data_IF_848866080527
#
_entry.id   IF_848866080527
#
_cell.length_a   1.000
_cell.length_b   1.000
_cell.length_c   1.000
_cell.angle_alpha   90.00
_cell.angle_beta   90.00
_cell.angle_gamma   90.00
#
_symmetry.space_group_name_H-M   'P 1'
#
loop_
_entity.id
_entity.type
_entity.pdbx_description
1 polymer ?
#
# COMPACT_ATOMS: atom_id res chain seq x y z
N UNK A 1 -9.66 -10.16 19.64
CA UNK A 1 -8.19 -8.94 19.77
C UNK A 1 -7.32 -9.19 20.93
N UNK A 2 -7.63 -9.60 21.72
CA UNK A 2 -7.16 -10.64 23.38
C UNK A 2 -5.63 -11.52 22.62
N UNK A 3 -6.19 -12.14 21.53
CA UNK A 3 -4.98 -12.97 21.09
C UNK A 3 -3.46 -12.12 20.10
N UNK A 4 -4.17 -11.31 19.36
CA UNK A 4 -3.55 -10.27 18.52
C UNK A 4 -2.70 -9.62 19.54
N UNK A 5 -3.22 -9.00 20.24
CA UNK A 5 -2.67 -7.63 21.29
C UNK A 5 -1.65 -8.74 22.27
N UNK A 6 -1.93 -9.68 22.76
CA UNK A 6 -1.99 -10.55 23.92
C UNK A 6 -1.24 -9.92 24.91
N UNK A 7 -0.46 -10.61 25.84
CA UNK A 7 0.32 -10.35 27.25
C UNK A 7 1.09 -9.44 27.05
N UNK A 8 1.88 -9.51 25.97
CA UNK A 8 2.90 -8.49 25.60
C UNK A 8 2.55 -7.23 25.18
N UNK A 9 1.19 -6.30 25.36
CA UNK A 9 0.99 -5.78 24.79
C UNK A 9 1.24 -5.05 23.32
N UNK A 10 0.83 -5.93 22.48
CA UNK A 10 1.81 -5.83 20.88
C UNK A 10 0.67 -4.89 20.39
N UNK A 11 1.15 -3.76 19.25
CA UNK A 11 0.54 -2.78 18.77
C UNK A 11 -0.11 -3.47 17.34
N UNK A 12 -1.34 -3.37 17.05
CA UNK A 12 -2.11 -4.02 15.86
C UNK A 12 -3.02 -2.98 15.19
N UNK A 13 -2.15 -3.00 13.85
CA UNK A 13 -2.86 -2.27 12.94
C UNK A 13 -3.66 -2.76 12.09
N UNK A 14 -4.69 -2.61 12.28
CA UNK A 14 -6.04 -3.38 11.85
C UNK A 14 -6.82 -2.76 10.79
N UNK A 15 -6.73 -3.07 9.63
CA UNK A 15 -7.15 -2.47 8.40
C UNK A 15 -8.64 -3.26 7.79
N UNK A 16 -9.21 -2.02 8.60
CA UNK A 16 -11.05 -2.70 7.21
C UNK A 16 -11.05 -3.14 5.80
N UNK A 17 -11.93 -3.89 5.75
CA UNK A 17 -12.00 -4.28 3.90
C UNK A 17 -12.60 -2.96 3.26
N UNK A 18 -11.64 -3.25 1.79
CA UNK A 18 -12.58 -1.78 1.23
C UNK A 18 -14.01 -1.55 0.77
N UNK A 19 -13.90 -0.51 0.25
CA UNK A 19 -15.62 -0.89 -0.44
C UNK A 19 -15.58 -1.70 -1.83
N UNK A 20 -16.59 -2.37 -2.00
CA UNK A 20 -16.47 -3.49 -3.19
C UNK A 20 -17.72 -3.39 -4.33
N UNK A 21 -17.71 -3.43 -5.28
CA UNK A 21 -18.81 -3.30 -6.48
C UNK A 21 -19.52 -3.96 -6.28
N UNK A 22 -19.84 -5.08 -5.87
CA UNK A 22 -20.93 -5.69 -5.47
C UNK A 22 -21.50 -5.48 -4.52
N UNK A 23 -23.13 -5.06 -4.51
CA UNK A 23 -23.95 -4.21 -3.28
C UNK A 23 -23.92 -4.94 -2.18
N UNK A 24 -24.26 -6.56 -2.59
CA UNK A 24 -24.46 -7.51 -1.60
C UNK A 24 -23.21 -7.80 -0.55
N UNK A 25 -21.96 -7.85 -1.64
CA UNK A 25 -20.92 -8.07 -0.50
C UNK A 25 -20.41 -7.30 -0.25
N UNK A 26 -20.40 -5.24 -0.75
CA UNK A 26 -20.50 -4.42 -0.28
C UNK A 26 -21.18 -4.14 1.39
N UNK A 27 -22.37 -4.41 1.04
CA UNK A 27 -23.17 -4.40 2.58
C UNK A 27 -22.34 -5.18 3.58
N UNK A 28 -21.76 -6.23 3.49
CA UNK A 28 -21.06 -7.13 4.42
C UNK A 28 -19.95 -6.40 4.78
N UNK A 29 -19.33 -6.32 3.78
CA UNK A 29 -18.11 -5.33 4.38
C UNK A 29 -17.92 -3.97 5.00
N UNK A 30 -19.22 -3.44 5.44
CA UNK A 30 -19.37 -2.48 5.64
C UNK A 30 -19.62 -2.63 7.09
N UNK A 31 -20.48 -3.75 7.31
CA UNK A 31 -20.84 -4.17 8.71
C UNK A 31 -19.50 -4.80 9.49
N UNK A 32 -18.72 -5.51 8.89
CA UNK A 32 -16.97 -5.62 9.25
C UNK A 32 -16.41 -4.91 9.53
N UNK A 33 -16.47 -3.82 9.24
CA UNK A 33 -15.50 -2.31 9.10
C UNK A 33 -15.83 -1.61 10.54
N UNK A 34 -17.31 -1.48 10.78
CA UNK A 34 -18.14 -1.01 11.62
C UNK A 34 -17.62 -1.86 13.14
N UNK A 35 -17.85 -3.28 12.86
CA UNK A 35 -17.39 -3.87 13.79
C UNK A 35 -16.34 -4.24 14.58
N UNK A 36 -15.12 -3.56 13.33
CA UNK A 36 -13.59 -4.31 13.70
C UNK A 36 -13.56 -2.58 14.34
N UNK A 37 -13.87 -1.58 14.21
CA UNK A 37 -14.03 -0.46 14.68
C UNK A 37 -14.03 -0.19 16.05
N UNK A 38 -15.33 -0.97 16.55
CA UNK A 38 -16.11 -0.58 17.47
C UNK A 38 -15.15 -1.52 18.30
N UNK A 39 -14.69 -2.79 18.17
CA UNK A 39 -13.57 -3.72 18.79
C UNK A 39 -12.27 -2.82 19.31
N UNK A 40 -11.97 -2.47 17.82
CA UNK A 40 -10.36 -2.05 18.16
C UNK A 40 -10.36 -0.70 19.28
N UNK A 41 -11.56 0.42 19.68
CA UNK A 41 -11.52 1.22 20.14
C UNK A 41 -11.61 0.91 22.54
N UNK A 42 -12.06 -0.45 21.97
CA UNK A 42 -11.51 -1.26 23.74
C UNK A 42 -9.97 -1.62 23.89
N UNK A 43 -9.04 -1.62 22.95
CA UNK A 43 -7.83 -1.78 23.14
C UNK A 43 -6.98 -0.65 22.32
N UNK A 44 -6.52 -0.21 23.64
CA UNK A 44 -5.42 1.11 23.59
C UNK A 44 -4.48 1.08 22.06
N UNK A 45 -4.13 -0.32 22.15
CA UNK A 45 -2.36 -0.48 21.20
C UNK A 45 -3.26 -0.65 19.76
N UNK A 46 -4.33 -0.72 19.51
CA UNK A 46 -5.27 -1.14 18.23
C UNK A 46 -5.55 0.06 17.61
N UNK A 47 -4.55 0.08 16.78
CA UNK A 47 -4.60 1.18 15.09
C UNK A 47 -5.86 0.70 14.19
N UNK A 48 -6.84 1.31 14.57
CA UNK A 48 -8.09 0.71 13.18
C UNK A 48 -7.63 1.88 11.98
N UNK A 49 -7.43 0.51 11.13
CA UNK A 49 -7.42 1.73 9.28
C UNK A 49 -8.85 1.93 8.76
N UNK A 50 -9.36 3.08 8.31
CA UNK A 50 -10.32 2.78 7.47
C UNK A 50 -10.07 2.55 6.26
N UNK A 51 -9.85 1.48 5.78
CA UNK A 51 -9.62 0.31 4.58
C UNK A 51 -11.04 1.35 3.73
N UNK A 52 -12.43 1.30 3.77
CA UNK A 52 -13.33 1.43 3.37
C UNK A 52 -12.95 2.85 2.93
N UNK A 53 -13.17 3.92 3.47
CA UNK A 53 -12.87 5.33 3.35
C UNK A 53 -11.79 5.61 2.53
N UNK A 54 -10.51 4.59 2.29
CA UNK A 54 -9.56 4.83 1.78
C UNK A 54 -10.04 4.69 -0.11
N UNK A 55 -10.60 4.21 -0.39
CA UNK A 55 -10.95 3.85 -1.33
C UNK A 55 -12.39 3.78 -2.28
N UNK A 56 -13.36 4.41 -1.55
CA UNK A 56 -14.51 4.99 -1.93
C UNK A 56 -13.92 6.38 -2.63
N UNK A 57 -14.79 6.69 -3.72
CA UNK A 57 -15.11 7.85 -4.13
C UNK A 57 -15.55 9.12 -3.24
N UNK A 58 -15.70 10.19 -3.34
CA UNK A 58 -16.52 11.64 -2.91
C UNK A 58 -18.06 10.85 -2.47
N UNK A 59 -18.82 10.23 -3.44
CA UNK A 59 -20.27 9.78 -3.24
C UNK A 59 -20.11 8.61 -1.93
N UNK A 60 -18.95 8.25 -1.67
CA UNK A 60 -18.83 6.83 -0.80
C UNK A 60 -18.92 5.23 -1.48
N UNK A 61 -19.04 5.97 -2.81
CA UNK A 61 -19.22 4.44 -3.98
C UNK A 61 -17.73 3.92 -3.76
N UNK A 62 -18.26 2.41 -4.95
CA UNK A 62 -16.60 1.84 -5.18
C UNK A 62 -16.18 2.62 -6.56
N UNK A 63 -15.05 2.77 -6.81
CA UNK A 63 -14.42 3.24 -7.48
C UNK A 63 -13.13 2.03 -8.43
N UNK A 64 -12.49 2.44 -9.01
CA UNK A 64 -11.67 1.70 -10.15
C UNK A 64 -10.44 2.56 -10.04
N UNK A 65 -10.55 3.75 -9.85
CA UNK A 65 -9.28 4.97 -9.73
C UNK A 65 -9.48 5.77 -8.52
N UNK A 66 -8.76 6.27 -7.99
CA UNK A 66 -8.73 7.20 -6.39
C UNK A 66 -8.13 7.83 -6.68
N UNK A 67 -7.97 9.66 -6.21
CA UNK A 67 -6.66 10.28 -6.29
C UNK A 67 -5.99 10.41 -5.50
N UNK A 68 -4.97 10.06 -5.50
CA UNK A 68 -3.85 9.97 -3.84
C UNK A 68 -3.53 11.17 -3.73
N UNK A 69 -2.87 11.68 -2.56
CA UNK A 69 -2.22 12.37 -1.68
C UNK A 69 -1.42 13.15 -2.84
N UNK A 70 -0.97 12.95 -3.67
CA UNK A 70 -0.26 13.90 -4.28
C UNK A 70 -1.42 14.62 -5.81
N UNK A 71 -2.33 14.21 -5.77
CA UNK A 71 -3.52 14.10 -7.26
C UNK A 71 -3.60 13.68 -7.76
N UNK A 72 -2.85 12.40 -8.08
CA UNK A 72 -1.98 11.28 -8.94
C UNK A 72 -3.62 10.49 -9.34
N UNK A 73 -4.47 10.32 -10.37
CA UNK A 73 -5.27 9.10 -10.55
C UNK A 73 -4.75 7.55 -11.11
N UNK A 74 -4.89 7.14 -9.54
CA UNK A 74 -4.14 5.68 -9.84
C UNK A 74 -5.51 4.89 -10.03
N UNK A 75 -4.62 3.51 -11.03
CA UNK A 75 -5.56 2.41 -10.79
C UNK A 75 -5.62 1.65 -9.50
N UNK A 76 -6.51 1.60 -8.67
CA UNK A 76 -6.76 1.25 -7.31
C UNK A 76 -6.89 -0.06 -7.02
N UNK A 77 -7.72 -0.76 -8.57
CA UNK A 77 -8.76 -1.96 -8.31
C UNK A 77 -8.11 -2.91 -9.29
N UNK A 78 -7.74 -3.94 -9.45
CA UNK A 78 -7.61 -5.11 -10.00
C UNK A 78 -8.58 -5.28 -11.13
N UNK A 79 -9.99 -4.61 -11.42
CA UNK A 79 -11.11 -4.99 -12.62
C UNK A 79 -12.10 -5.75 -11.52
N UNK A 80 -12.01 -6.84 -11.03
CA UNK A 80 -12.81 -8.25 -10.78
C UNK A 80 -13.71 -7.29 -9.87
N UNK A 81 -13.71 -5.67 -9.09
CA UNK A 81 -14.72 -5.51 -7.92
C UNK A 81 -14.52 -5.94 -6.74
N UNK A 82 -13.24 -6.58 -6.10
CA UNK A 82 -13.25 -7.05 -4.96
C UNK A 82 -11.29 -6.64 -4.75
N UNK A 83 -10.47 -7.21 -5.30
CA UNK A 83 -9.07 -6.92 -5.39
C UNK A 83 -8.64 -5.63 -5.25
N UNK A 84 -7.16 -5.27 -4.83
CA UNK A 84 -5.97 -4.09 -5.29
C UNK A 84 -5.59 -4.52 -6.32
N UNK A 85 -5.07 -3.63 -6.90
CA UNK A 85 -4.15 -3.67 -7.81
C UNK A 85 -3.05 -3.59 -7.30
N UNK A 86 -1.74 -3.76 -7.52
CA UNK A 86 -0.03 -3.63 -7.12
C UNK A 86 -0.45 -1.70 -6.78
N UNK A 87 -0.66 -0.60 -7.69
CA UNK A 87 -0.64 0.19 -7.06
C UNK A 87 -1.62 0.80 -5.99
N UNK A 88 -3.13 0.36 -6.00
CA UNK A 88 -3.80 0.35 -4.60
C UNK A 88 -2.80 -0.49 -3.40
N UNK A 89 -2.80 -1.49 -3.63
CA UNK A 89 -1.96 -1.67 -2.24
C UNK A 89 -0.48 -1.21 -1.69
N UNK A 90 0.36 -0.36 -2.60
CA UNK A 90 1.05 0.76 -2.55
C UNK A 90 0.48 1.80 -1.89
N UNK A 91 -0.27 2.12 -2.30
CA UNK A 91 -1.69 3.27 -1.45
C UNK A 91 -1.82 2.67 -0.14
N UNK A 92 -2.74 1.89 -0.27
CA UNK A 92 -2.80 1.11 1.66
C UNK A 92 -1.52 1.37 1.87
N UNK A 93 -0.65 0.28 1.39
CA UNK A 93 0.31 0.49 2.34
C UNK A 93 1.20 1.62 2.96
N UNK A 94 1.15 2.74 2.15
CA UNK A 94 1.35 3.75 2.69
C UNK A 94 0.77 4.47 3.74
N UNK A 95 -0.31 4.63 3.76
CA UNK A 95 -1.22 4.40 4.71
C UNK A 95 -1.12 3.85 6.03
N UNK A 96 -0.84 2.81 6.03
CA UNK A 96 -0.60 2.02 7.09
C UNK A 96 0.86 2.14 7.93
N UNK A 97 2.00 2.40 6.57
CA UNK A 97 3.29 3.12 6.89
C UNK A 97 2.46 4.65 7.98
N UNK A 98 1.89 5.77 7.44
CA UNK A 98 1.98 6.84 8.10
C UNK A 98 1.44 6.22 9.50
N UNK A 99 0.81 5.59 10.02
CA UNK A 99 0.38 4.97 11.34
C UNK A 99 1.67 4.90 12.03
N UNK A 100 2.46 3.38 11.53
CA UNK A 100 3.30 3.39 11.85
C UNK A 100 4.29 4.26 12.57
N UNK A 101 4.41 5.04 11.45
CA UNK A 101 5.46 6.15 11.51
C UNK A 101 5.36 7.36 11.97
N UNK A 102 4.00 7.74 12.41
CA UNK A 102 3.19 8.48 13.66
C UNK A 102 3.32 7.94 15.29
N UNK A 103 3.58 6.81 15.21
CA UNK A 103 4.05 5.97 16.48
C UNK A 103 5.31 5.94 16.85
N UNK A 104 6.72 5.68 15.70
CA UNK A 104 8.03 5.29 16.23
C UNK A 104 8.55 6.27 15.05
N UNK A 105 8.33 7.37 14.58
CA UNK A 105 8.97 8.43 13.67
C UNK A 105 10.29 7.14 13.02
N UNK A 106 9.93 6.69 11.99
CA UNK A 106 10.66 5.77 11.47
C UNK A 106 11.14 6.92 10.20
N UNK A 107 10.71 7.58 10.04
CA UNK A 107 10.88 8.39 9.18
C UNK A 107 12.36 9.75 9.39
N UNK A 108 12.35 9.96 10.64
CA UNK A 108 13.16 11.01 11.54
C UNK A 108 14.13 9.84 12.27
N UNK A 109 13.99 8.51 11.90
CA UNK A 109 15.45 7.31 12.09
C UNK A 109 15.74 7.01 10.94
N UNK A 110 15.36 7.77 9.43
CA UNK A 110 16.17 7.28 8.72
C UNK A 110 17.80 8.16 8.29
N UNK A 111 18.50 6.90 8.07
CA UNK A 111 20.02 7.72 7.54
C UNK A 111 20.12 8.12 6.46
N UNK A 112 20.55 8.81 6.18
CA UNK A 112 20.65 9.68 4.40
C UNK A 112 21.64 8.94 3.79
N UNK A 113 21.27 8.40 2.78
CA UNK A 113 21.98 8.06 1.99
C UNK A 113 22.29 6.27 2.19
N UNK A 114 21.60 5.60 3.25
CA UNK A 114 21.56 4.19 3.54
C UNK A 114 20.33 3.98 3.70
N UNK A 115 19.49 3.77 2.44
CA UNK A 115 18.38 2.51 2.85
C UNK A 115 18.41 1.29 3.13
N UNK A 116 17.77 0.93 3.83
CA UNK A 116 17.65 -0.93 4.59
C UNK A 116 17.47 -1.45 3.39
N UNK A 117 17.91 -2.82 3.32
CA UNK A 117 17.91 -3.91 2.37
C UNK A 117 16.41 -4.07 2.34
N UNK A 118 15.70 -4.64 1.37
CA UNK A 118 14.54 -4.89 1.21
C UNK A 118 15.00 -6.68 0.76
N UNK A 119 14.14 -7.22 1.77
CA UNK A 119 14.48 -8.63 2.24
C UNK A 119 12.97 -9.19 1.24
N UNK A 120 12.90 -9.45 0.33
CA UNK A 120 12.01 -9.87 -0.69
C UNK A 120 12.25 -11.88 -0.01
N UNK A 121 10.92 -12.46 -0.03
CA UNK A 121 11.05 -13.83 0.37
C UNK A 121 10.07 -14.58 -0.49
N UNK A 122 10.28 -15.39 -1.13
CA UNK A 122 9.80 -16.38 -2.26
C UNK A 122 8.03 -16.30 -1.95
N UNK A 123 7.09 -15.57 -2.72
CA UNK A 123 6.14 -15.44 -2.58
C UNK A 123 5.25 -14.04 -1.98
N UNK A 124 6.32 -12.93 -1.60
CA UNK A 124 6.13 -11.59 -1.21
C UNK A 124 5.44 -10.53 -2.33
N UNK A 125 6.12 -10.72 -3.60
CA UNK A 125 5.98 -10.12 -4.91
C UNK A 125 4.64 -10.25 -5.74
N UNK A 126 4.10 -11.81 -5.60
CA UNK A 126 3.43 -12.32 -6.41
C UNK A 126 1.62 -12.38 -6.36
N UNK A 127 1.51 -11.46 -7.30
CA UNK A 127 -0.22 -11.24 -6.72
C UNK A 127 -0.98 -11.67 -7.98
N UNK A 128 -1.67 -13.18 -7.94
CA UNK A 128 -2.44 -13.61 -8.94
C UNK A 128 -3.50 -12.70 -9.85
N UNK A 129 -3.34 -12.64 -11.34
CA UNK A 129 -4.33 -12.04 -11.75
C UNK A 129 -4.09 -10.29 -11.88
N UNK A 130 -3.24 -9.68 -11.41
CA UNK A 130 -1.90 -8.60 -11.74
C UNK A 130 -1.17 -8.51 -12.85
N UNK A 131 -0.88 -7.62 -13.17
CA UNK A 131 0.38 -8.05 -14.26
C UNK A 131 1.32 -7.11 -13.36
N UNK A 132 2.67 -7.46 -12.89
CA UNK A 132 3.69 -6.81 -12.36
C UNK A 132 3.83 -5.30 -12.92
N UNK A 133 3.61 -4.30 -12.51
CA UNK A 133 4.21 -3.24 -12.49
C UNK A 133 5.39 -2.99 -12.54
N UNK A 134 6.15 -2.77 -13.93
CA UNK A 134 7.21 -2.53 -14.10
C UNK A 134 7.93 -0.86 -13.29
N UNK A 135 8.32 -1.80 -12.18
CA UNK A 135 8.82 -0.31 -11.03
C UNK A 135 10.05 0.44 -11.64
N UNK A 136 9.93 1.47 -11.93
CA UNK A 136 10.78 2.25 -12.10
C UNK A 136 11.83 2.32 -11.11
N UNK A 137 13.39 2.45 -10.98
CA UNK A 137 14.11 2.10 -10.58
C UNK A 137 14.45 1.72 -9.40
N UNK A 138 13.46 1.17 -8.21
CA UNK A 138 14.14 0.59 -7.09
C UNK A 138 15.51 -0.01 -7.50
N UNK A 139 16.46 0.51 -7.05
CA UNK A 139 18.19 -0.13 -7.16
C UNK A 139 17.82 -1.73 -7.44
N UNK A 140 17.63 -1.95 -8.92
CA UNK A 140 18.17 -3.46 -8.90
C UNK A 140 19.39 -4.08 -8.53
N UNK A 141 19.17 -4.87 -6.94
CA UNK A 141 19.69 -5.56 -6.30
C UNK A 141 19.09 -7.17 -7.30
N UNK A 142 19.97 -7.49 -8.07
CA UNK A 142 20.17 -8.76 -8.96
C UNK A 142 20.69 -9.92 -7.71
N UNK A 143 19.37 -10.26 -7.26
CA UNK A 143 19.75 -11.25 -6.29
C UNK A 143 20.24 -12.67 -7.16
N UNK A 144 21.47 -13.05 -6.26
CA UNK A 144 21.81 -13.90 -6.35
C UNK A 144 21.42 -15.31 -7.10
N UNK A 145 21.68 -15.65 -8.24
CA UNK A 145 21.07 -17.35 -8.61
C UNK A 145 21.61 -18.10 -7.77
N UNK A 146 20.89 -18.94 -7.36
CA UNK A 146 21.39 -19.84 -6.50
C UNK A 146 21.15 -21.36 -6.55
N UNK A 147 21.99 -22.03 -6.80
CA UNK A 147 22.22 -22.88 -7.70
C UNK A 147 21.06 -24.14 -7.57
N UNK A 148 21.26 -24.67 -9.29
CA UNK A 148 19.97 -26.10 -9.16
C UNK A 148 20.17 -27.31 -8.55
N UNK A 149 19.08 -27.21 -7.63
CA UNK A 149 18.80 -28.63 -7.06
C UNK A 149 18.31 -29.67 -7.64
N UNK A 150 18.13 -30.58 -8.23
CA UNK A 150 18.37 -31.94 -9.04
C UNK A 150 16.32 -32.36 -8.73
N UNK A 151 15.47 -32.45 -9.53
CA UNK A 151 14.99 -33.40 -10.39
C UNK A 151 13.29 -33.61 -9.48
N UNK A 152 12.61 -33.39 -10.39
CA UNK A 152 11.30 -33.88 -10.41
C UNK A 152 9.81 -32.88 -10.33
N UNK A 153 8.76 -32.87 -11.47
CA UNK A 153 8.30 -34.08 -12.64
C UNK A 153 7.55 -32.77 -13.54
N UNK A 154 7.51 -34.04 -14.55
CA UNK A 154 7.34 -33.37 -16.04
C UNK A 154 5.78 -32.36 -16.05
N UNK A 155 5.92 -31.66 -17.51
CA UNK A 155 5.30 -31.05 -18.64
C UNK A 155 4.34 -29.82 -17.97
N UNK A 156 4.33 -28.55 -18.47
CA UNK A 156 4.41 -28.61 -20.10
C UNK A 156 5.37 -27.13 -20.90
N UNK A 157 6.05 -28.06 -21.93
CA UNK A 157 7.21 -27.07 -22.31
C UNK A 157 5.95 -25.74 -23.22
N UNK A 158 6.19 -24.31 -23.48
CA UNK A 158 5.99 -23.06 -23.90
C UNK A 158 6.68 -22.08 -24.55
N UNK A 159 7.40 -22.39 -25.56
CA UNK A 159 7.96 -21.17 -26.46
C UNK A 159 8.85 -20.39 -26.01
N UNK A 160 10.20 -20.77 -26.17
CA UNK A 160 11.22 -19.61 -26.21
C UNK A 160 11.11 -18.30 -27.43
N UNK A 161 11.24 -17.23 -26.64
CA UNK A 161 10.76 -15.89 -27.39
C UNK A 161 11.62 -14.88 -27.51
N UNK A 162 12.42 -14.50 -28.54
CA UNK A 162 13.75 -14.29 -29.29
C UNK A 162 14.88 -13.21 -28.38
N UNK A 163 15.82 -13.29 -28.56
CA UNK A 163 16.50 -12.11 -27.90
C UNK A 163 16.64 -10.74 -28.91
N UNK A 164 16.15 -9.77 -27.82
CA UNK A 164 15.99 -8.51 -28.75
C UNK A 164 16.97 -7.38 -28.54
N UNK A 165 18.04 -7.53 -29.41
CA UNK A 165 18.81 -5.94 -29.95
C UNK A 165 19.31 -5.14 -28.95
N UNK A 166 20.44 -4.61 -28.61
CA UNK A 166 20.94 -3.26 -28.09
C UNK A 166 20.95 -2.42 -29.08
N UNK A 167 20.33 -0.94 -28.68
CA UNK A 167 20.30 0.24 -28.88
C UNK A 167 20.04 1.07 -28.19
N UNK A 168 20.89 2.02 -28.55
CA UNK A 168 21.58 3.19 -28.29
C UNK A 168 21.36 4.51 -27.71
N UNK A 169 22.29 4.70 -26.71
CA UNK A 169 22.36 6.19 -26.04
C UNK A 169 21.99 7.49 -27.20
N UNK A 170 20.53 8.21 -26.22
CA UNK A 170 20.80 9.55 -26.49
C UNK A 170 20.95 10.64 -25.43
N UNK A 171 21.65 11.84 -25.48
CA UNK A 171 22.03 12.93 -25.08
C UNK A 171 20.92 13.71 -25.02
N UNK A 172 20.93 15.09 -24.20
CA UNK A 172 20.28 16.48 -24.27
C UNK A 172 19.20 16.41 -23.30
N UNK A 173 18.99 16.97 -22.16
CA UNK A 173 19.82 18.36 -22.09
C UNK A 173 18.95 19.26 -20.79
N UNK A 174 19.98 19.71 -19.53
CA UNK A 174 19.42 20.76 -18.75
C UNK A 174 18.27 21.72 -18.85
N UNK A 175 16.80 22.12 -18.43
CA UNK A 175 16.44 23.32 -17.96
C UNK A 175 15.75 23.44 -16.72
N UNK A 176 16.56 24.10 -15.80
CA UNK A 176 15.59 24.41 -14.72
C UNK A 176 14.55 25.56 -15.24
N UNK A 177 13.42 24.88 -13.77
CA UNK A 177 12.50 26.70 -13.67
C UNK A 177 12.11 26.31 -12.27
N UNK A 178 12.41 27.35 -11.63
CA UNK A 178 12.02 27.69 -10.35
C UNK A 178 10.48 28.32 -10.38
N UNK A 179 9.82 27.87 -9.59
CA UNK A 179 8.16 28.16 -9.31
C UNK A 179 7.45 28.12 -8.64
N UNK A 180 7.63 29.07 -7.63
CA UNK A 180 7.09 29.14 -6.36
C UNK A 180 5.63 29.22 -6.23
N UNK A 181 4.55 28.73 -5.64
CA UNK A 181 3.37 29.26 -5.73
C UNK A 181 2.93 28.28 -4.29
N UNK A 182 2.02 29.83 -3.82
CA UNK A 182 1.52 29.51 -2.78
C UNK A 182 0.18 28.38 -2.55
N UNK A 183 0.44 27.55 -1.30
CA UNK A 183 -1.05 27.08 -1.11
C UNK A 183 -1.83 27.58 -0.68
N UNK A 184 -3.40 27.70 -1.62
CA UNK A 184 -4.47 28.36 -0.85
C UNK A 184 -5.48 27.03 -0.90
N UNK A 185 -5.63 26.47 0.36
CA UNK A 185 -6.67 25.03 0.74
C UNK A 185 -7.60 24.91 0.00
N UNK A 186 -8.74 24.32 -0.73
CA UNK A 186 -9.90 23.89 -1.38
C UNK A 186 -10.77 23.98 0.25
N UNK A 187 -12.22 24.55 0.37
CA UNK A 187 -12.86 24.64 1.06
C UNK A 187 -14.02 23.09 0.81
N UNK A 188 -14.17 22.22 2.05
CA UNK A 188 -14.47 21.09 1.89
C UNK A 188 -15.04 19.87 3.07
N UNK A 189 -13.85 19.89 3.79
CA UNK A 189 -13.55 18.79 4.79
C UNK A 189 -13.98 19.56 5.95
N UNK A 190 -15.14 18.87 6.52
CA UNK A 190 -15.81 18.62 8.09
C UNK A 190 -14.46 18.27 9.06
N UNK A 191 -13.98 18.89 9.35
CA UNK A 191 -12.90 18.46 10.50
C UNK A 191 -13.98 17.79 12.22
N UNK A 192 -13.63 16.42 11.58
CA UNK A 192 -14.00 15.85 13.28
C UNK A 192 -12.70 15.86 13.98
N UNK A 193 -13.03 16.45 14.45
CA UNK A 193 -11.95 16.78 15.96
C UNK A 193 -11.42 15.53 16.79
N UNK A 194 -10.79 14.43 16.51
CA UNK A 194 -10.76 13.62 17.52
C UNK A 194 -9.63 13.61 18.43
N UNK A 195 -9.69 14.36 19.76
CA UNK A 195 -9.31 14.53 21.05
C UNK A 195 -8.21 13.42 21.02
N UNK A 196 -7.14 13.00 20.78
CA UNK A 196 -6.43 12.14 21.11
C UNK A 196 -5.61 11.85 22.34
N UNK A 197 -5.67 11.75 23.50
CA UNK A 197 -4.81 11.87 24.54
C UNK A 197 -2.93 11.01 24.29
N UNK A 198 -2.33 11.87 24.03
CA UNK A 198 -1.19 12.01 24.01
C UNK A 198 -0.53 10.97 25.99
N UNK A 199 -0.03 9.23 25.09
CA UNK A 199 0.21 9.03 26.08
C UNK A 199 1.23 8.94 26.58
N UNK A 200 2.05 9.50 27.64
CA UNK A 200 3.02 9.63 28.31
C UNK A 200 4.35 8.63 28.23
N UNK A 201 5.57 8.41 27.23
CA UNK A 201 6.39 7.34 27.63
C UNK A 201 7.20 7.26 29.00
N UNK A 202 7.01 6.34 29.86
CA UNK A 202 7.87 5.78 30.64
C UNK A 202 9.05 5.20 30.53
#
# INVERSE_FOLDING_TARGET
MQILVGSQNRTVFWVSPPVMKDSKINNGVRQIGELQRNVARRFPTVVWIDGYSLFDDASGAYATRIIDANGDSILARAGDGVHLSPAGGDYLGGAVFDEIDLIWHLRDQAVSGRPQRVVETKGSTYIPGTRPSTLGPATRSTGATGATGTSGVSGVTGGTGTTGTTGSSSTTSSTSSTSTTTTTRPPGSTTTSTTRTTIPIL
#
